data_IF_897871920764
#
_entry.id   IF_897871920764
#
_cell.length_a   1.000
_cell.length_b   1.000
_cell.length_c   1.000
_cell.angle_alpha   90.00
_cell.angle_beta   90.00
_cell.angle_gamma   90.00
#
_symmetry.space_group_name_H-M   'P 1'
#
loop_
_entity.id
_entity.type
_entity.pdbx_description
1 polymer ?
#
# COMPACT_ATOMS: atom_id res chain seq x y z
N UNK A 1 -18.61 -3.48 -13.05
CA UNK A 1 -18.25 -4.80 -14.01
C UNK A 1 -17.88 -5.60 -13.12
N UNK A 2 -18.52 -7.03 -12.82
CA UNK A 2 -18.15 -7.90 -12.38
C UNK A 2 -16.74 -8.94 -12.74
N UNK A 3 -16.57 -9.56 -12.59
CA UNK A 3 -15.01 -10.34 -13.11
C UNK A 3 -15.60 -11.58 -12.72
N UNK A 4 -15.70 -12.33 -13.80
CA UNK A 4 -15.86 -14.02 -13.65
C UNK A 4 -15.20 -14.72 -12.48
N UNK A 5 -15.35 -15.78 -12.01
CA UNK A 5 -14.57 -16.63 -11.68
C UNK A 5 -12.64 -17.92 -12.41
N UNK A 6 -13.64 -17.51 -13.76
CA UNK A 6 -12.87 -18.19 -14.16
C UNK A 6 -11.42 -17.28 -15.11
N UNK A 7 -11.54 -16.40 -15.12
CA UNK A 7 -10.93 -15.04 -15.39
C UNK A 7 -9.99 -14.72 -14.16
N UNK A 8 -10.66 -14.82 -12.72
CA UNK A 8 -10.07 -14.53 -11.22
C UNK A 8 -8.72 -15.43 -12.00
N UNK A 9 -8.86 -16.94 -11.90
CA UNK A 9 -8.07 -18.01 -12.04
C UNK A 9 -6.88 -17.65 -13.24
N UNK A 10 -7.52 -17.29 -14.42
CA UNK A 10 -6.80 -16.62 -15.64
C UNK A 10 -5.43 -15.32 -14.94
N UNK A 11 -6.24 -14.41 -14.32
CA UNK A 11 -5.35 -13.41 -13.61
C UNK A 11 -4.09 -13.57 -12.41
N UNK A 12 -4.89 -14.77 -11.92
CA UNK A 12 -3.84 -15.37 -10.63
C UNK A 12 -2.36 -16.07 -11.61
N UNK A 13 -2.50 -16.91 -12.08
CA UNK A 13 -1.94 -17.76 -13.25
C UNK A 13 -0.57 -16.92 -13.66
N UNK A 14 -1.43 -15.65 -14.68
CA UNK A 14 -0.22 -14.44 -15.15
C UNK A 14 0.19 -13.86 -14.09
N UNK A 15 -0.07 -13.50 -13.21
CA UNK A 15 0.49 -12.66 -11.84
C UNK A 15 1.63 -13.83 -11.27
N UNK A 16 1.55 -14.67 -11.11
CA UNK A 16 2.42 -16.07 -11.02
C UNK A 16 3.75 -16.09 -11.86
N UNK A 17 3.23 -15.88 -12.84
CA UNK A 17 4.06 -16.49 -14.04
C UNK A 17 4.42 -17.94 -14.34
N UNK A 18 3.20 -18.61 -14.26
CA UNK A 18 3.56 -20.21 -14.13
C UNK A 18 2.32 -20.64 -15.15
N UNK A 19 2.87 -21.86 -15.49
CA UNK A 19 2.41 -22.60 -16.86
C UNK A 19 0.65 -23.18 -16.11
N UNK A 20 -0.24 -23.58 -17.16
CA UNK A 20 -1.55 -23.91 -16.88
C UNK A 20 -1.32 -25.52 -16.42
N UNK A 21 -0.13 -26.40 -16.77
CA UNK A 21 0.16 -27.66 -16.56
C UNK A 21 0.72 -27.99 -14.40
N UNK A 22 0.97 -26.78 -14.17
CA UNK A 22 1.74 -26.62 -13.01
C UNK A 22 0.49 -26.90 -11.79
N UNK A 23 -0.54 -26.11 -12.21
CA UNK A 23 -2.52 -25.95 -11.72
C UNK A 23 -2.68 -27.66 -12.01
N UNK A 24 -2.42 -27.97 -13.11
CA UNK A 24 -2.94 -29.22 -13.78
C UNK A 24 -2.35 -30.41 -12.24
N UNK A 25 -0.79 -30.02 -12.54
CA UNK A 25 -0.40 -31.03 -11.16
C UNK A 25 -0.56 -30.43 -9.94
N UNK A 26 -0.62 -29.75 -9.89
CA UNK A 26 -1.51 -29.15 -7.74
C UNK A 26 -2.63 -29.72 -7.66
N UNK A 27 -3.98 -30.00 -8.84
CA UNK A 27 -4.68 -30.41 -8.45
C UNK A 27 -5.20 -32.04 -8.64
N UNK A 28 -4.02 -32.41 -9.13
CA UNK A 28 -3.66 -34.45 -9.92
C UNK A 28 -5.07 -34.11 -10.83
N UNK A 29 -5.25 -33.57 -11.70
CA UNK A 29 -6.15 -33.28 -13.00
C UNK A 29 -5.45 -33.64 -14.32
N UNK A 30 -6.33 -33.77 -15.57
CA UNK A 30 -5.43 -33.49 -16.66
C UNK A 30 -5.69 -31.59 -17.16
N UNK A 31 -4.59 -31.48 -17.84
CA UNK A 31 -4.39 -30.29 -18.61
C UNK A 31 -5.94 -29.67 -18.74
N UNK A 32 -6.51 -30.67 -19.58
CA UNK A 32 -7.50 -30.20 -20.41
C UNK A 32 -8.94 -29.63 -19.67
N UNK A 33 -8.84 -30.53 -18.39
CA UNK A 33 -10.01 -30.05 -17.15
C UNK A 33 -9.49 -29.06 -16.31
N UNK A 34 -8.25 -28.06 -16.32
CA UNK A 34 -7.80 -27.35 -15.97
C UNK A 34 -8.19 -25.99 -17.10
N UNK A 35 -8.12 -26.08 -18.22
CA UNK A 35 -8.45 -25.28 -18.89
C UNK A 35 -9.55 -25.02 -19.31
N UNK A 36 -10.59 -26.28 -19.10
CA UNK A 36 -12.13 -25.99 -19.11
C UNK A 36 -12.56 -24.74 -18.02
N UNK A 37 -11.80 -24.87 -16.77
CA UNK A 37 -11.83 -23.97 -15.66
C UNK A 37 -11.40 -22.00 -16.12
N UNK A 38 -10.19 -22.16 -16.87
CA UNK A 38 -10.25 -20.75 -17.09
C UNK A 38 -10.94 -20.27 -18.31
N UNK A 39 -11.26 -21.19 -19.36
CA UNK A 39 -12.25 -21.12 -20.24
C UNK A 39 -13.72 -20.73 -19.75
N UNK A 40 -13.89 -21.06 -18.56
CA UNK A 40 -15.55 -21.12 -17.78
C UNK A 40 -16.70 -22.35 -18.41
N UNK A 41 -16.29 -23.40 -19.00
CA UNK A 41 -16.97 -24.15 -19.72
C UNK A 41 -17.15 -25.30 -18.15
N UNK A 42 -16.16 -25.17 -17.35
CA UNK A 42 -16.56 -26.05 -16.68
C UNK A 42 -16.43 -24.80 -15.15
N UNK A 43 -17.51 -25.03 -13.89
CA UNK A 43 -17.13 -24.50 -12.81
C UNK A 43 -16.58 -25.60 -11.68
N UNK A 44 -15.60 -24.60 -10.95
CA UNK A 44 -14.44 -25.42 -10.16
C UNK A 44 -14.78 -25.70 -9.07
N UNK A 45 -14.83 -26.82 -8.08
CA UNK A 45 -15.59 -27.86 -6.95
C UNK A 45 -14.50 -26.93 -5.66
N UNK A 46 -15.12 -27.05 -4.96
CA UNK A 46 -14.62 -26.24 -3.66
C UNK A 46 -13.69 -26.88 -3.07
N UNK A 47 -13.52 -28.45 -3.77
CA UNK A 47 -11.91 -29.30 -3.52
C UNK A 47 -10.69 -29.25 -3.99
N UNK A 48 -10.70 -28.48 -5.25
CA UNK A 48 -9.83 -28.31 -6.09
C UNK A 48 -9.73 -26.32 -5.90
N UNK A 49 -10.54 -25.81 -5.77
CA UNK A 49 -10.16 -24.13 -5.15
C UNK A 49 -9.64 -24.33 -3.94
N UNK A 50 -9.85 -25.13 -2.70
CA UNK A 50 -9.01 -25.41 -1.38
C UNK A 50 -7.56 -25.84 -1.95
N UNK A 51 -7.44 -26.91 -2.93
CA UNK A 51 -5.96 -27.00 -3.15
C UNK A 51 -5.25 -25.64 -3.86
N UNK A 52 -5.70 -24.68 -4.38
CA UNK A 52 -4.90 -23.84 -5.39
C UNK A 52 -4.96 -22.90 -4.18
N UNK A 53 -5.65 -22.83 -3.32
CA UNK A 53 -5.55 -21.28 -2.24
C UNK A 53 -4.72 -21.92 -1.37
N UNK A 54 -4.59 -23.04 -0.49
CA UNK A 54 -3.56 -23.71 0.06
C UNK A 54 -1.91 -24.18 -0.52
N UNK A 55 -1.58 -23.72 -1.68
CA UNK A 55 -0.38 -23.41 -2.51
C UNK A 55 0.18 -22.74 -1.99
N UNK A 56 1.63 -22.70 -1.37
CA UNK A 56 2.26 -21.47 -1.03
C UNK A 56 2.11 -20.33 -1.88
N UNK A 57 2.94 -20.60 -3.33
CA UNK A 57 3.02 -19.41 -4.46
C UNK A 57 1.52 -18.97 -4.44
N UNK A 58 0.49 -19.27 -4.61
CA UNK A 58 -1.09 -18.94 -4.95
C UNK A 58 -1.64 -18.33 -3.63
N UNK A 59 -1.30 -18.57 -2.26
CA UNK A 59 -2.18 -18.54 -0.98
C UNK A 59 -2.16 -16.89 -0.93
N UNK A 60 -1.45 -16.00 -1.31
CA UNK A 60 -1.50 -14.61 -1.54
C UNK A 60 -2.77 -14.07 -2.51
N UNK A 61 -3.28 -14.21 -3.05
CA UNK A 61 -4.35 -14.46 -4.08
C UNK A 61 -5.77 -14.47 -3.32
N UNK A 62 -6.00 -15.70 -1.99
CA UNK A 62 -6.97 -16.50 -1.96
C UNK A 62 -8.35 -15.62 -1.67
N UNK A 63 -7.82 -14.24 -0.60
CA UNK A 63 -9.02 -13.44 -0.45
C UNK A 63 -9.70 -12.45 -1.30
N UNK A 64 -8.90 -11.93 -2.51
CA UNK A 64 -9.38 -11.85 -4.12
C UNK A 64 -9.95 -12.48 -4.73
N UNK A 65 -9.76 -14.18 -5.26
CA UNK A 65 -10.65 -15.03 -5.42
C UNK A 65 -11.62 -14.69 -4.86
N UNK A 66 -11.65 -15.33 -3.73
CA UNK A 66 -12.85 -15.69 -3.21
C UNK A 66 -13.96 -14.27 -2.72
N UNK A 67 -13.38 -13.16 -2.22
CA UNK A 67 -14.53 -11.76 -1.77
C UNK A 67 -14.26 -10.50 -2.46
N UNK A 68 -13.38 -10.88 -3.55
CA UNK A 68 -13.01 -9.92 -4.35
C UNK A 68 -12.62 -8.64 -3.53
N UNK A 69 -11.87 -8.96 -2.03
CA UNK A 69 -11.01 -8.05 -1.31
C UNK A 69 -9.70 -8.38 -1.18
N UNK A 70 -8.91 -7.35 -1.02
CA UNK A 70 -7.88 -6.98 -0.64
C UNK A 70 -7.26 -6.64 0.95
N UNK A 71 -6.40 -6.81 1.42
CA UNK A 71 -5.67 -6.87 2.67
C UNK A 71 -4.18 -7.15 2.62
N UNK A 72 -3.28 -6.15 2.11
CA UNK A 72 -2.13 -6.09 2.10
C UNK A 72 -1.34 -6.75 3.29
N UNK A 73 -1.60 -5.10 4.85
CA UNK A 73 -1.02 -6.06 5.77
C UNK A 73 -1.26 -7.70 6.17
N UNK A 74 -1.92 -8.31 5.69
CA UNK A 74 -2.26 -9.91 5.95
C UNK A 74 -1.48 -10.80 4.96
N UNK A 75 -0.75 -9.76 3.74
CA UNK A 75 -0.52 -10.29 2.55
C UNK A 75 -0.91 -11.02 1.53
N UNK A 76 -2.40 -10.25 1.44
CA UNK A 76 -3.61 -10.93 0.71
C UNK A 76 -3.65 -9.53 -0.21
N UNK A 77 -3.16 -9.77 -1.79
CA UNK A 77 -3.42 -8.82 -2.68
C UNK A 77 -3.90 -9.55 -3.85
N UNK A 78 -4.24 -8.38 -4.61
CA UNK A 78 -4.86 -8.97 -6.66
C UNK A 78 -3.84 -9.16 -7.07
N UNK A 79 -3.68 -9.78 -8.46
CA UNK A 79 -3.17 -9.59 -9.21
C UNK A 79 -2.69 -8.32 -9.94
N UNK A 80 -1.80 -8.06 -9.76
CA UNK A 80 -1.57 -6.02 -10.51
C UNK A 80 -1.45 -5.50 -9.58
N UNK A 81 -1.38 -5.31 -8.19
CA UNK A 81 -1.70 -4.47 -7.13
C UNK A 81 0.35 -4.37 -7.11
N UNK A 82 0.34 -3.50 -6.77
CA UNK A 82 2.10 -3.54 -6.21
C UNK A 82 2.21 -3.87 -4.90
N UNK A 83 3.72 -4.16 -5.20
CA UNK A 83 4.11 -5.44 -3.93
C UNK A 83 3.94 -4.71 -2.59
N UNK A 84 3.16 -5.60 -1.78
CA UNK A 84 3.07 -5.30 -0.33
C UNK A 84 3.78 -4.57 0.85
N UNK A 85 4.97 -4.46 -0.03
CA UNK A 85 6.87 -3.74 0.61
C UNK A 85 6.40 -2.41 -0.15
N UNK A 86 5.82 -1.78 -1.45
CA UNK A 86 5.58 -0.59 -1.55
C UNK A 86 4.55 0.06 -0.79
N UNK A 87 3.21 -0.60 -0.49
CA UNK A 87 2.11 -0.44 -0.30
C UNK A 87 2.45 -0.29 1.30
N UNK A 88 2.91 -0.77 2.03
CA UNK A 88 3.57 -0.51 3.65
C UNK A 88 4.07 0.52 3.52
N UNK A 89 5.27 0.71 2.21
CA UNK A 89 6.07 1.60 2.82
C UNK A 89 4.79 3.47 2.23
N UNK A 90 3.78 3.09 2.04
CA UNK A 90 2.43 4.29 1.38
C UNK A 90 2.06 4.21 2.95
N UNK A 91 1.72 3.55 3.77
CA UNK A 91 0.59 3.31 4.83
C UNK A 91 0.90 3.76 6.47
N UNK A 92 2.93 3.25 6.17
CA UNK A 92 3.13 3.59 7.47
C UNK A 92 3.68 5.06 7.30
N UNK A 93 3.83 5.96 6.20
CA UNK A 93 3.87 7.02 5.80
C UNK A 93 2.94 7.89 5.79
N UNK A 94 1.65 7.64 5.48
CA UNK A 94 0.86 8.12 5.60
C UNK A 94 -0.08 8.78 7.28
N UNK A 95 0.45 7.47 7.91
CA UNK A 95 0.25 8.23 9.67
C UNK A 95 1.54 9.04 10.28
N UNK A 96 2.52 9.56 9.16
CA UNK A 96 3.69 10.12 9.85
C UNK A 96 3.35 11.45 9.68
N UNK A 97 4.00 12.31 11.11
CA UNK A 97 3.70 13.83 10.96
C UNK A 97 4.25 14.43 9.51
N UNK A 98 5.02 14.09 8.81
CA UNK A 98 5.70 14.55 7.52
C UNK A 98 3.97 14.72 6.66
N UNK A 99 3.46 13.74 6.31
CA UNK A 99 1.95 13.72 5.24
C UNK A 99 1.11 14.74 5.87
N UNK A 100 0.66 14.40 7.34
CA UNK A 100 -0.39 15.69 8.50
C UNK A 100 0.23 16.78 8.32
N UNK A 101 1.33 16.78 8.22
CA UNK A 101 2.30 18.84 7.75
C UNK A 101 1.57 18.78 7.00
N UNK A 102 2.05 18.02 5.35
CA UNK A 102 2.25 18.41 3.89
C UNK A 102 0.87 18.37 3.69
N UNK A 103 -0.22 18.04 3.79
CA UNK A 103 -1.55 18.05 3.96
C UNK A 103 -2.13 19.17 4.52
N UNK A 104 -2.13 19.70 5.79
CA UNK A 104 -2.28 20.45 6.95
C UNK A 104 -1.95 22.11 6.11
N UNK A 105 -0.76 21.42 5.37
CA UNK A 105 -0.15 23.26 4.78
C UNK A 105 -0.84 23.19 3.72
N UNK A 106 -0.96 22.13 2.46
CA UNK A 106 -1.98 22.56 1.29
C UNK A 106 -2.91 22.97 1.69
N UNK A 107 -3.85 22.48 2.16
CA UNK A 107 -4.97 22.55 2.73
C UNK A 107 -5.29 24.65 3.21
N UNK A 108 -4.23 24.77 4.11
CA UNK A 108 -4.05 26.03 4.57
C UNK A 108 -4.13 27.23 3.36
N UNK A 109 -2.99 26.94 2.60
CA UNK A 109 -2.46 27.32 1.41
C UNK A 109 -3.61 27.72 0.15
N UNK A 110 -4.38 26.71 0.18
CA UNK A 110 -5.52 26.62 -0.78
C UNK A 110 -6.54 27.52 0.20
N UNK A 111 -6.76 27.78 1.54
CA UNK A 111 -7.33 28.38 2.05
C UNK A 111 -7.44 29.62 1.22
N UNK A 112 -5.97 30.15 1.93
CA UNK A 112 -6.00 31.58 1.93
C UNK A 112 -5.55 32.08 0.17
N UNK A 113 -5.42 31.46 -0.30
CA UNK A 113 -5.69 31.85 -2.21
C UNK A 113 -6.95 32.24 -1.90
N UNK A 114 -8.34 31.06 -1.86
CA UNK A 114 -9.38 31.39 -1.60
C UNK A 114 -10.49 32.57 -0.64
N UNK A 115 -9.62 33.14 0.28
CA UNK A 115 -9.84 34.27 0.98
C UNK A 115 -9.13 35.65 0.34
N UNK A 116 -8.34 35.36 -1.03
CA UNK A 116 -8.14 36.39 -1.43
C UNK A 116 -6.22 36.80 -1.33
N UNK A 117 -6.04 36.30 -0.31
CA UNK A 117 -5.04 36.62 0.20
C UNK A 117 -3.62 36.77 -0.43
N UNK A 118 -3.19 35.79 -1.43
CA UNK A 118 -2.56 35.82 -2.47
C UNK A 118 -3.24 35.17 -3.66
N UNK A 119 -2.60 35.01 -5.05
CA UNK A 119 -2.89 34.90 -6.11
C UNK A 119 -2.04 33.94 -7.00
N UNK A 120 -2.52 32.83 -6.48
CA UNK A 120 -1.43 31.58 -7.05
C UNK A 120 -1.23 31.42 -9.07
N UNK A 121 0.11 32.05 -9.40
CA UNK A 121 -0.06 31.57 -10.84
C UNK A 121 -0.40 30.43 -11.49
N UNK A 122 -1.66 30.07 -11.78
CA UNK A 122 -1.78 29.05 -12.90
C UNK A 122 -1.42 27.49 -13.13
N UNK A 123 -0.08 28.21 -14.19
CA UNK A 123 0.72 27.50 -14.80
C UNK A 123 1.56 27.13 -13.66
N UNK A 124 2.29 27.52 -12.94
CA UNK A 124 3.35 27.11 -12.43
C UNK A 124 3.23 26.70 -10.16
N UNK A 125 2.11 26.89 -10.06
CA UNK A 125 1.75 27.14 -8.87
C UNK A 125 1.73 25.78 -8.25
N UNK A 126 2.60 24.68 -7.53
CA UNK A 126 2.36 23.49 -7.40
C UNK A 126 2.23 23.01 -5.67
N UNK A 127 1.19 23.36 -4.66
CA UNK A 127 1.04 23.53 -4.03
C UNK A 127 1.62 22.26 -2.45
N UNK A 128 1.62 21.47 -3.43
CA UNK A 128 2.10 20.27 -2.66
C UNK A 128 4.11 20.03 -2.32
N UNK A 129 4.40 20.93 -3.46
CA UNK A 129 5.78 21.37 -3.83
C UNK A 129 6.23 22.58 -2.53
N UNK A 130 5.15 23.16 -2.46
CA UNK A 130 5.56 24.38 -1.34
C UNK A 130 5.19 23.83 -0.22
N UNK A 131 4.52 22.61 0.28
CA UNK A 131 4.10 22.20 1.55
C UNK A 131 5.53 21.42 2.04
N UNK A 132 6.21 20.90 1.14
CA UNK A 132 7.43 19.71 1.14
C UNK A 132 8.38 21.18 1.41
N UNK A 133 8.85 21.87 1.00
CA UNK A 133 9.47 23.46 1.24
C UNK A 133 9.60 23.64 2.44
N UNK A 134 8.28 23.81 2.53
CA UNK A 134 8.32 24.48 4.41
C UNK A 134 8.05 23.62 5.51
N UNK A 135 8.17 22.22 5.32
CA UNK A 135 8.48 20.87 6.04
C UNK A 135 10.18 21.10 5.80
N UNK A 136 10.69 21.56 5.38
CA UNK A 136 12.67 21.33 5.31
C UNK A 136 12.54 22.68 6.34
N UNK A 137 12.18 23.35 6.36
CA UNK A 137 12.62 24.80 7.06
C UNK A 137 11.78 24.04 8.58
N UNK A 138 10.88 24.34 8.47
CA UNK A 138 10.13 23.77 10.32
C UNK A 138 10.81 22.54 10.70
N UNK A 139 11.28 21.50 10.21
CA UNK A 139 12.05 20.70 10.48
C UNK A 139 13.64 20.83 11.04
N UNK A 140 13.75 21.75 10.23
CA UNK A 140 15.62 21.83 11.17
C UNK A 140 15.22 22.85 12.26
N UNK A 141 14.05 23.36 11.92
CA UNK A 141 14.35 24.38 13.52
C UNK A 141 13.43 23.27 14.85
N UNK A 142 12.79 22.58 14.18
CA UNK A 142 12.21 21.85 15.63
C UNK A 142 13.53 20.96 15.88
N UNK A 143 14.25 20.51 15.19
CA UNK A 143 15.53 19.55 15.74
C UNK A 143 16.70 20.49 16.58
N UNK A 144 16.61 22.04 16.10
CA UNK A 144 17.14 22.56 17.05
C UNK A 144 16.47 23.04 18.58
N UNK A 145 15.48 23.17 18.27
CA UNK A 145 14.62 23.20 19.59
C UNK A 145 14.87 22.07 20.49
N UNK A 146 14.33 20.80 20.20
CA UNK A 146 14.79 19.46 20.83
C UNK A 146 16.35 19.52 21.18
N UNK A 147 16.85 19.55 20.27
CA UNK A 147 18.64 19.60 20.65
C UNK A 147 18.75 20.32 22.42
N UNK A 148 18.43 21.53 22.12
CA UNK A 148 18.49 22.43 23.19
C UNK A 148 18.17 22.07 24.31
N UNK A 149 16.87 21.68 24.42
CA UNK A 149 15.65 21.02 25.56
C UNK A 149 16.64 19.65 26.60
N UNK A 150 17.39 18.57 25.67
CA UNK A 150 18.32 18.27 26.13
C UNK A 150 19.48 18.36 26.95
N UNK A 151 19.97 19.60 26.11
CA UNK A 151 21.34 19.95 26.90
C UNK A 151 21.04 21.04 28.38
N UNK A 152 19.85 21.47 28.54
CA UNK A 152 19.07 21.95 29.54
C UNK A 152 19.05 21.04 30.82
N UNK A 153 18.50 19.93 30.40
CA UNK A 153 17.93 19.01 31.27
C UNK A 153 19.59 17.99 31.88
N UNK A 154 20.82 18.51 31.54
CA UNK A 154 21.56 17.45 31.64
C UNK A 154 22.40 18.30 32.68
N UNK A 155 22.21 19.44 32.83
CA UNK A 155 22.94 20.83 33.42
C UNK A 155 22.37 20.98 35.11
N UNK A 156 20.94 20.08 35.29
CA UNK A 156 20.00 20.58 36.64
C UNK A 156 20.40 19.57 37.63
N UNK A 157 21.64 18.08 37.64
CA UNK A 157 21.68 17.37 38.88
C UNK A 157 22.30 18.36 40.01
N UNK A 158 21.73 18.50 41.07
CA UNK A 158 22.80 19.18 42.08
C UNK A 158 23.97 17.90 42.65
N UNK A 159 24.94 18.52 42.60
CA UNK A 159 26.37 17.51 42.90
C UNK A 159 25.95 17.54 44.66
N UNK A 160 25.20 16.60 44.91
CA UNK A 160 25.23 16.31 46.88
C UNK A 160 26.49 15.48 46.39
N UNK A 161 27.35 15.81 47.08
CA UNK A 161 29.05 15.68 47.74
C UNK A 161 28.97 15.62 48.99
N UNK A 162 29.24 14.16 49.73
CA UNK A 162 29.40 13.52 50.84
C UNK A 162 29.37 14.37 52.14
#
# INVERSE_FOLDING_TARGET
>A
MSISFANKLKLVRTAIGKNQQFFADILDIPISQYLAYETGEREVCAKELKAICSHPDCIRYTLWVMTDQTNALAGQIAPGDPSPLKLAEQEDNKDSFDYQFIEATEEALQLFCQLDWFTPNTKTANFNDCARLLLKDVKGVVELHYQVKESETTCSLPNHKS
#
